data_IF_369673299782
#
_entry.id   IF_369673299782
#
_cell.length_a   1.000
_cell.length_b   1.000
_cell.length_c   1.000
_cell.angle_alpha   90.00
_cell.angle_beta   90.00
_cell.angle_gamma   90.00
#
_symmetry.space_group_name_H-M   'P 1'
#
loop_
_entity.id
_entity.type
_entity.pdbx_description
1 polymer ?
#
# COMPACT_ATOMS: atom_id res chain seq x y z
N UNK A 1 -2.48 50.39 -2.79
CA UNK A 1 -1.40 50.56 -2.40
C UNK A 1 -1.21 49.35 -2.61
N UNK A 2 0.08 48.46 -3.62
CA UNK A 2 0.28 47.02 -4.13
C UNK A 2 1.37 46.74 -2.35
N UNK A 3 0.63 45.83 -1.98
CA UNK A 3 1.19 45.07 -1.05
C UNK A 3 2.23 44.30 -1.46
N UNK A 4 3.83 44.87 -0.87
CA UNK A 4 5.36 44.13 -1.45
C UNK A 4 4.80 42.68 -0.75
N UNK A 5 4.91 41.62 -1.85
CA UNK A 5 5.05 40.47 -1.18
C UNK A 5 6.39 40.24 -0.88
N UNK A 6 6.56 39.94 0.49
CA UNK A 6 7.72 39.22 0.59
C UNK A 6 8.57 38.35 -0.12
N UNK A 7 9.76 38.63 -0.49
CA UNK A 7 10.42 37.96 -1.81
C UNK A 7 11.16 36.64 -1.16
N UNK A 8 10.55 35.59 -0.99
CA UNK A 8 10.83 34.19 -0.71
C UNK A 8 10.59 33.45 -2.13
N UNK A 9 11.32 32.41 -2.37
CA UNK A 9 11.43 32.03 -2.98
C UNK A 9 9.86 30.36 -2.75
N UNK A 10 8.68 31.04 -4.02
CA UNK A 10 7.78 29.76 -3.85
C UNK A 10 7.80 28.52 -4.02
N UNK A 11 9.13 28.25 -4.72
CA UNK A 11 9.35 26.52 -4.37
C UNK A 11 9.72 26.29 -3.38
N UNK A 12 10.61 26.93 -2.85
CA UNK A 12 10.91 26.90 -1.37
C UNK A 12 9.76 26.52 -0.03
N UNK A 13 9.13 27.78 -0.27
CA UNK A 13 8.00 27.72 0.33
C UNK A 13 7.17 26.61 0.65
N UNK A 14 6.94 26.43 -0.79
CA UNK A 14 5.76 25.09 -1.11
C UNK A 14 6.08 23.63 -0.34
N UNK A 15 8.08 23.82 -0.91
CA UNK A 15 8.68 22.22 -0.19
C UNK A 15 8.68 22.56 1.12
N UNK A 16 8.67 23.29 2.22
CA UNK A 16 8.40 23.75 3.71
C UNK A 16 7.25 23.15 4.16
N UNK A 17 6.36 23.72 3.53
CA UNK A 17 4.67 23.46 3.31
C UNK A 17 4.65 21.93 3.35
N UNK A 18 5.00 21.13 2.39
CA UNK A 18 4.82 20.21 2.35
C UNK A 18 5.72 19.03 3.32
N UNK A 19 6.44 19.42 4.33
CA UNK A 19 6.62 18.95 5.37
C UNK A 19 5.81 18.16 6.25
N UNK A 20 4.82 19.43 6.41
CA UNK A 20 3.36 19.03 7.36
C UNK A 20 2.55 17.96 6.81
N UNK A 21 2.76 16.95 7.21
CA UNK A 21 2.06 15.60 6.82
C UNK A 21 0.54 15.49 6.51
N UNK A 22 -0.14 15.28 5.88
CA UNK A 22 -1.15 15.31 5.72
C UNK A 22 -2.29 14.00 5.10
N UNK A 23 -3.56 14.00 5.48
CA UNK A 23 -4.31 13.54 4.59
C UNK A 23 -4.43 13.91 3.51
N UNK A 24 -5.43 12.69 2.09
CA UNK A 24 -5.53 13.06 0.62
C UNK A 24 -7.34 12.93 0.68
N UNK A 25 -7.57 14.28 0.61
CA UNK A 25 -9.20 14.36 0.54
C UNK A 25 -9.77 14.56 -0.97
N UNK A 26 -10.84 14.17 -1.18
CA UNK A 26 -11.69 14.63 -2.31
C UNK A 26 -12.64 15.43 -2.04
N UNK A 27 -13.03 17.05 -2.44
CA UNK A 27 -14.08 17.49 -1.87
C UNK A 27 -14.99 17.54 -3.37
N UNK A 28 -16.42 16.92 -3.18
CA UNK A 28 -17.30 17.03 -4.44
C UNK A 28 -18.49 17.92 -3.73
N UNK A 29 -19.22 18.25 -5.51
CA UNK A 29 -20.68 19.57 -5.19
C UNK A 29 -20.84 18.89 -6.26
N UNK A 30 -22.17 19.23 -6.47
CA UNK A 30 -23.03 19.48 -7.76
C UNK A 30 -22.86 20.68 -8.62
N UNK A 31 -23.11 21.45 -9.69
CA UNK A 31 -22.86 22.37 -10.44
C UNK A 31 -24.56 22.74 -10.57
N UNK A 32 -25.38 23.98 -11.26
CA UNK A 32 -26.34 24.03 -11.05
C UNK A 32 -26.97 23.49 -12.27
N UNK A 33 -26.32 22.91 -13.31
CA UNK A 33 -26.72 22.17 -14.48
C UNK A 33 -26.80 20.36 -13.77
N UNK A 34 -26.61 20.16 -12.30
CA UNK A 34 -26.69 18.50 -12.18
C UNK A 34 -25.14 18.30 -12.45
N UNK A 35 -24.24 18.36 -12.98
CA UNK A 35 -22.74 17.82 -13.61
C UNK A 35 -22.14 17.71 -12.23
N UNK A 36 -21.38 16.39 -12.12
CA UNK A 36 -20.71 16.46 -10.92
C UNK A 36 -19.38 16.72 -11.19
N UNK A 37 -18.79 17.83 -9.98
CA UNK A 37 -17.93 18.15 -9.98
C UNK A 37 -16.55 17.76 -8.73
N UNK A 38 -15.75 17.63 -8.31
CA UNK A 38 -14.73 17.26 -7.47
C UNK A 38 -13.09 17.30 -7.69
N UNK A 39 -12.49 18.02 -6.73
CA UNK A 39 -11.10 18.44 -7.05
C UNK A 39 -10.42 17.74 -5.63
N UNK A 40 -9.45 17.13 -5.58
CA UNK A 40 -8.26 16.43 -5.24
C UNK A 40 -7.89 18.14 -4.08
N UNK A 41 -7.95 17.66 -2.68
CA UNK A 41 -7.13 18.83 -2.28
C UNK A 41 -6.40 18.07 -0.72
N UNK A 42 -5.50 18.67 -0.38
CA UNK A 42 -4.94 18.17 1.11
C UNK A 42 -4.55 19.32 2.08
N UNK A 43 -5.34 20.37 1.82
CA UNK A 43 -5.47 21.90 2.50
C UNK A 43 -7.16 21.38 3.33
N UNK A 44 -7.93 20.52 3.71
CA UNK A 44 -8.71 20.24 4.51
C UNK A 44 -8.47 20.17 6.35
N UNK A 45 -8.73 20.75 6.80
CA UNK A 45 -8.98 20.47 8.53
C UNK A 45 -9.68 20.46 8.93
N UNK A 46 -10.22 20.40 10.58
CA UNK A 46 -10.96 20.18 11.39
C UNK A 46 -11.30 21.83 12.00
N UNK A 47 -12.11 22.41 12.28
CA UNK A 47 -12.29 23.94 12.78
C UNK A 47 -12.61 23.98 14.30
N UNK A 48 -13.77 23.31 14.51
CA UNK A 48 -14.87 22.97 15.54
C UNK A 48 -15.33 22.25 15.90
N UNK A 49 -15.77 21.27 17.08
CA UNK A 49 -16.63 20.48 17.58
C UNK A 49 -18.50 20.99 17.35
N UNK A 50 -17.89 22.14 18.14
CA UNK A 50 -19.85 22.56 18.30
C UNK A 50 -19.98 23.98 18.19
N UNK A 51 -20.71 24.40 16.93
CA UNK A 51 -21.00 23.65 15.71
C UNK A 51 -20.14 22.72 15.21
N UNK A 52 -20.00 21.23 14.61
CA UNK A 52 -19.20 20.70 14.07
C UNK A 52 -18.49 21.38 12.53
N UNK A 53 -17.58 21.99 12.53
CA UNK A 53 -17.19 22.45 11.64
C UNK A 53 -15.75 21.95 10.94
N UNK A 54 -15.79 22.52 9.83
CA UNK A 54 -14.13 21.79 9.06
C UNK A 54 -14.06 23.05 7.70
N UNK A 55 -12.67 23.11 7.51
CA UNK A 55 -12.46 23.96 6.03
C UNK A 55 -11.68 23.30 5.18
N UNK A 56 -11.01 23.65 4.37
CA UNK A 56 -10.52 23.56 3.32
C UNK A 56 -10.10 24.71 2.56
N UNK A 57 -9.34 24.84 1.49
CA UNK A 57 -8.56 26.08 0.38
C UNK A 57 -8.52 25.81 -0.78
N UNK A 58 -9.62 26.77 -1.61
CA UNK A 58 -9.64 26.35 -3.00
C UNK A 58 -8.79 27.39 -3.62
N UNK A 59 -8.07 26.81 -4.69
CA UNK A 59 -7.31 28.51 -5.43
C UNK A 59 -8.61 28.70 -6.42
N UNK A 60 -8.46 29.98 -6.44
CA UNK A 60 -9.38 31.61 -7.05
C UNK A 60 -8.92 31.15 -9.05
N UNK A 61 -8.29 30.39 -9.20
CA UNK A 61 -7.48 29.93 -10.45
C UNK A 61 -8.42 28.62 -10.92
N UNK A 62 -8.88 27.87 -9.74
CA UNK A 62 -9.72 26.67 -10.01
C UNK A 62 -11.10 27.02 -10.92
N UNK A 63 -11.14 26.14 -12.09
CA UNK A 63 -12.06 26.00 -13.05
C UNK A 63 -13.88 25.52 -11.91
N UNK A 64 -13.67 24.82 -11.04
CA UNK A 64 -14.43 24.27 -9.92
C UNK A 64 -14.90 25.68 -9.15
N UNK A 65 -14.35 26.44 -8.88
CA UNK A 65 -14.45 27.76 -8.26
C UNK A 65 -15.96 28.28 -8.07
N UNK A 66 -16.42 28.84 -8.92
CA UNK A 66 -18.00 29.03 -9.47
C UNK A 66 -18.98 27.85 -8.73
N UNK A 67 -18.56 26.49 -9.16
CA UNK A 67 -19.48 25.40 -8.60
C UNK A 67 -19.20 25.36 -7.38
N UNK A 68 -18.34 25.83 -6.30
CA UNK A 68 -18.30 25.91 -4.67
C UNK A 68 -18.98 26.96 -4.10
N UNK A 69 -18.50 27.81 -4.87
CA UNK A 69 -18.66 29.42 -4.69
C UNK A 69 -20.56 29.53 -4.36
N UNK A 70 -20.78 29.46 -5.25
CA UNK A 70 -22.51 29.11 -5.40
C UNK A 70 -22.99 28.07 -4.99
N UNK A 71 -22.55 26.92 -4.67
CA UNK A 71 -22.93 25.44 -4.09
C UNK A 71 -23.24 25.62 -2.78
N UNK A 72 -24.47 25.25 -2.78
CA UNK A 72 -24.92 24.95 -0.66
C UNK A 72 -24.32 23.82 0.09
N UNK A 73 -24.22 22.49 -0.56
CA UNK A 73 -23.53 21.55 -0.11
C UNK A 73 -22.11 21.20 -1.01
N UNK A 74 -21.49 20.61 -0.32
CA UNK A 74 -20.31 19.29 -0.61
C UNK A 74 -19.76 18.39 0.40
N UNK A 75 -19.16 17.77 -0.28
CA UNK A 75 -18.94 16.40 0.85
C UNK A 75 -17.29 16.18 0.30
N UNK A 76 -16.38 16.03 1.76
CA UNK A 76 -15.46 15.55 2.07
C UNK A 76 -15.31 14.16 1.75
N UNK A 77 -14.25 13.77 1.39
CA UNK A 77 -13.88 12.14 1.38
C UNK A 77 -12.48 11.99 1.41
N UNK A 78 -11.91 11.20 2.69
CA UNK A 78 -10.39 11.21 3.11
C UNK A 78 -10.48 10.00 3.08
N UNK A 79 -9.45 10.21 2.07
CA UNK A 79 -9.05 8.93 0.79
C UNK A 79 -8.37 7.64 1.73
N UNK A 80 -9.03 6.42 0.80
CA UNK A 80 -8.20 5.37 2.00
C UNK A 80 -6.57 5.11 0.74
N UNK A 81 -5.66 4.32 1.39
CA UNK A 81 -4.54 3.66 1.02
C UNK A 81 -4.74 3.06 -0.18
N UNK A 82 -5.77 2.43 -0.84
CA UNK A 82 -6.35 1.88 -2.29
C UNK A 82 -6.88 2.98 -3.23
N UNK A 83 -7.04 4.36 -2.95
CA UNK A 83 -7.74 5.30 -3.47
C UNK A 83 -6.28 6.45 -4.12
N UNK A 84 -5.18 6.13 -4.36
CA UNK A 84 -3.88 7.03 -4.72
C UNK A 84 -4.64 6.84 -6.66
N UNK A 85 -4.97 6.25 -7.09
CA UNK A 85 -5.64 6.22 -8.23
C UNK A 85 -6.40 7.48 -8.93
N UNK A 86 -7.73 7.41 -7.64
CA UNK A 86 -8.42 8.46 -7.38
C UNK A 86 -8.21 9.44 -7.43
N UNK A 87 -7.36 9.72 -6.33
CA UNK A 87 -6.73 11.04 -6.20
C UNK A 87 -6.15 11.57 -7.62
N UNK A 88 -5.44 10.80 -8.09
CA UNK A 88 -4.38 11.41 -9.16
C UNK A 88 -5.05 12.22 -10.12
N UNK A 89 -6.53 11.26 -10.75
CA UNK A 89 -7.97 11.32 -11.18
C UNK A 89 -8.29 12.61 -10.88
N UNK A 90 -8.91 13.03 -9.59
CA UNK A 90 -9.59 14.03 -9.40
C UNK A 90 -8.11 14.90 -9.37
N UNK A 91 -7.32 15.12 -9.33
CA UNK A 91 -6.06 16.28 -9.19
C UNK A 91 -5.88 16.93 -10.52
N UNK A 92 -6.12 16.01 -11.76
CA UNK A 92 -5.26 16.43 -12.87
C UNK A 92 -6.73 17.65 -13.56
N UNK A 93 -6.42 18.10 -14.63
CA UNK A 93 -7.36 18.48 -15.29
C UNK A 93 -7.89 17.88 -16.52
N UNK A 94 -9.24 17.68 -16.98
CA UNK A 94 -10.13 16.98 -18.07
C UNK A 94 -11.20 16.53 -17.81
N UNK A 95 -11.94 16.21 -19.04
CA UNK A 95 -13.55 15.43 -18.92
C UNK A 95 -13.23 14.43 -18.36
N UNK A 96 -14.63 14.00 -17.98
CA UNK A 96 -15.52 12.79 -16.76
C UNK A 96 -14.41 12.47 -15.51
N UNK A 97 -14.21 13.00 -14.85
CA UNK A 97 -13.58 12.34 -13.78
C UNK A 97 -14.23 11.68 -12.62
N UNK A 98 -15.46 11.59 -13.02
CA UNK A 98 -16.93 10.91 -12.36
C UNK A 98 -17.25 8.98 -13.22
N UNK A 99 -16.88 9.41 -14.43
CA UNK A 99 -16.32 7.78 -15.29
C UNK A 99 -16.32 6.82 -14.12
N UNK A 100 -17.41 5.46 -14.78
CA UNK A 100 -16.74 4.10 -13.56
C UNK A 100 -16.64 4.29 -11.84
N UNK A 101 -17.35 5.74 -11.52
CA UNK A 101 -17.05 5.82 -10.54
C UNK A 101 -18.23 5.47 -9.38
N UNK A 102 -18.03 4.56 -8.93
CA UNK A 102 -19.58 4.40 -7.95
C UNK A 102 -19.66 5.08 -6.64
N UNK A 103 -20.80 5.80 -6.65
CA UNK A 103 -21.62 6.64 -6.02
C UNK A 103 -22.52 6.46 -4.48
N UNK A 104 -22.72 6.81 -3.95
CA UNK A 104 -23.77 6.29 -2.50
C UNK A 104 -24.58 7.51 -2.60
N UNK A 105 -25.85 7.73 -2.37
CA UNK A 105 -26.59 8.62 -1.75
C UNK A 105 -26.78 8.95 -0.65
N UNK A 106 -26.05 10.26 -1.14
CA UNK A 106 -25.95 10.95 0.81
C UNK A 106 -27.36 12.14 0.83
N UNK A 107 -27.33 13.00 1.77
CA UNK A 107 -28.31 13.63 2.51
C UNK A 107 -28.57 15.11 1.28
N UNK A 108 -27.25 15.14 0.25
CA UNK A 108 -27.66 16.42 -0.96
C UNK A 108 -27.35 15.33 -2.61
N UNK A 109 -27.45 15.91 -2.92
CA UNK A 109 -27.04 15.71 -4.60
C UNK A 109 -25.54 15.80 -4.77
N UNK A 110 -24.85 16.45 -3.65
CA UNK A 110 -23.62 16.11 -4.24
C UNK A 110 -22.86 14.67 -3.97
N UNK A 111 -21.69 14.51 -5.05
CA UNK A 111 -21.31 13.22 -5.71
C UNK A 111 -20.95 12.55 -3.66
N UNK A 112 -21.28 11.30 -3.56
CA UNK A 112 -21.05 10.68 -2.56
C UNK A 112 -19.78 9.29 -2.89
N UNK A 113 -18.74 9.99 -2.77
CA UNK A 113 -17.59 8.05 -2.84
C UNK A 113 -17.97 7.05 -2.06
N UNK A 114 -17.03 6.26 -2.74
CA UNK A 114 -17.19 4.50 -1.89
C UNK A 114 -15.77 4.70 -1.41
N UNK A 115 -16.01 3.66 -0.63
CA UNK A 115 -14.25 3.49 -0.16
C UNK A 115 -13.11 3.84 0.84
N UNK A 116 -13.77 5.55 1.39
CA UNK A 116 -13.37 6.04 1.89
C UNK A 116 -12.91 5.94 3.15
N UNK A 117 -11.80 6.69 4.10
CA UNK A 117 -11.14 6.28 5.32
C UNK A 117 -12.97 6.74 6.34
N UNK A 118 -12.91 7.86 5.75
CA UNK A 118 -13.99 9.25 6.82
C UNK A 118 -14.70 9.95 5.16
N UNK A 119 -15.95 10.05 5.68
CA UNK A 119 -16.91 10.93 4.70
C UNK A 119 -17.31 11.99 5.84
N UNK A 120 -17.26 13.14 5.11
CA UNK A 120 -18.61 14.52 6.10
C UNK A 120 -19.02 15.29 4.38
N UNK A 121 -20.64 15.13 4.90
CA UNK A 121 -20.86 15.74 4.14
C UNK A 121 -21.91 17.44 4.69
N UNK A 122 -21.13 18.20 3.84
CA UNK A 122 -21.15 19.66 4.81
C UNK A 122 -22.02 20.28 3.72
N UNK A 123 -22.83 21.20 4.49
CA UNK A 123 -23.34 22.95 3.81
C UNK A 123 -22.42 24.18 4.27
N UNK A 124 -22.30 24.49 3.24
CA UNK A 124 -21.42 25.74 3.01
C UNK A 124 -21.78 26.90 4.26
N UNK A 125 -20.95 27.27 5.48
CA UNK A 125 -21.53 28.15 6.39
C UNK A 125 -20.97 29.35 6.19
N UNK A 126 -19.74 29.70 5.72
CA UNK A 126 -18.24 30.55 5.70
C UNK A 126 -17.79 30.94 4.13
N UNK A 127 -17.17 31.99 3.63
CA UNK A 127 -16.34 31.83 2.71
C UNK A 127 -15.36 33.37 3.36
N UNK A 128 -13.86 33.04 2.95
CA UNK A 128 -13.29 33.88 3.47
C UNK A 128 -12.05 33.70 1.87
N UNK A 129 -11.55 35.19 2.07
CA UNK A 129 -10.63 35.51 1.35
C UNK A 129 -9.26 35.02 2.06
N UNK A 130 -8.48 34.12 1.26
CA UNK A 130 -7.31 33.48 1.53
C UNK A 130 -6.22 33.97 0.81
N UNK A 131 -5.91 35.20 0.36
CA UNK A 131 -4.74 35.49 -0.83
C UNK A 131 -4.99 35.14 -2.19
N UNK A 132 -4.70 33.87 -2.50
CA UNK A 132 -4.80 33.60 -3.93
C UNK A 132 -5.66 32.23 -3.83
N UNK A 133 -6.00 31.94 -2.83
CA UNK A 133 -7.07 30.79 -2.49
C UNK A 133 -8.33 31.34 -1.52
N UNK A 134 -9.33 30.95 -1.72
CA UNK A 134 -11.22 30.84 -0.65
C UNK A 134 -10.74 29.65 -0.19
N UNK A 135 -11.33 30.25 1.25
CA UNK A 135 -11.33 29.07 2.01
C UNK A 135 -12.83 28.85 2.36
N UNK A 136 -13.40 28.01 2.05
CA UNK A 136 -14.89 27.25 2.50
C UNK A 136 -14.70 26.84 4.05
N UNK A 137 -15.46 27.27 4.97
CA UNK A 137 -15.65 26.83 5.89
C UNK A 137 -17.17 26.49 6.06
N UNK A 138 -17.72 24.65 6.14
CA UNK A 138 -18.33 23.62 6.29
C UNK A 138 -18.97 23.70 7.74
N UNK A 139 -20.39 23.49 7.84
CA UNK A 139 -21.19 22.86 8.98
C UNK A 139 -21.31 21.30 8.64
N UNK A 140 -20.93 20.37 9.39
CA UNK A 140 -21.47 18.66 9.16
C UNK A 140 -22.38 18.66 9.34
N UNK A 141 -23.40 18.06 8.75
CA UNK A 141 -23.93 17.41 8.98
C UNK A 141 -24.48 16.06 8.68
N UNK A 142 -23.78 15.55 8.44
CA UNK A 142 -23.51 13.82 8.03
C UNK A 142 -22.27 13.38 8.08
N UNK A 143 -21.93 12.16 8.90
CA UNK A 143 -20.29 11.61 8.49
C UNK A 143 -20.76 10.52 8.58
N UNK A 144 -19.58 9.60 8.32
CA UNK A 144 -19.19 8.15 8.82
C UNK A 144 -18.08 7.62 8.41
N UNK A 145 -17.31 6.56 8.79
CA UNK A 145 -15.78 6.18 8.81
C UNK A 145 -16.10 4.68 8.49
N UNK A 146 -14.87 4.57 8.16
CA UNK A 146 -14.44 2.87 8.11
C UNK A 146 -12.88 2.69 8.58
N UNK A 147 -12.88 1.48 8.68
CA UNK A 147 -11.60 1.06 9.26
C UNK A 147 -10.67 1.19 8.51
N UNK A 148 -10.47 1.67 7.27
CA UNK A 148 -9.60 1.53 5.92
C UNK A 148 -8.35 2.38 6.34
N UNK A 149 -7.30 2.03 5.79
CA UNK A 149 -6.16 2.65 6.18
C UNK A 149 -6.21 4.25 5.65
N UNK A 150 -5.91 5.12 5.93
CA UNK A 150 -6.11 6.57 5.71
C UNK A 150 -4.70 6.80 4.37
N UNK A 151 -4.80 7.66 3.16
CA UNK A 151 -3.71 7.67 2.47
C UNK A 151 -2.98 9.05 2.78
N UNK A 152 -1.98 9.02 3.27
CA UNK A 152 -0.98 10.60 3.53
C UNK A 152 -0.21 10.83 2.09
N UNK A 153 -0.14 12.02 2.60
CA UNK A 153 0.97 13.18 1.49
C UNK A 153 1.82 13.96 2.33
N UNK A 154 3.27 13.65 1.87
CA UNK A 154 4.43 14.39 2.46
C UNK A 154 5.03 14.69 1.47
N UNK A 155 5.54 16.17 1.71
CA UNK A 155 6.73 16.01 0.83
C UNK A 155 6.96 15.67 -1.14
N UNK A 156 5.65 16.32 -1.50
CA UNK A 156 5.25 16.02 -2.97
C UNK A 156 4.77 14.23 -2.75
N UNK A 157 4.87 13.29 -1.90
CA UNK A 157 4.77 12.13 -2.29
C UNK A 157 3.61 11.37 -1.44
N UNK A 158 2.93 10.71 -2.31
CA UNK A 158 2.09 9.47 -1.38
C UNK A 158 3.01 8.58 -0.19
N UNK A 159 2.40 8.81 0.75
CA UNK A 159 3.21 7.95 2.04
C UNK A 159 2.37 7.14 2.59
N UNK A 160 2.84 5.96 3.18
CA UNK A 160 2.00 5.19 4.25
C UNK A 160 2.19 5.69 5.60
N UNK A 161 0.65 5.75 6.59
CA UNK A 161 0.74 5.71 7.87
C UNK A 161 1.14 4.80 8.87
N UNK A 162 1.76 4.54 9.12
CA UNK A 162 2.10 3.09 10.39
C UNK A 162 1.76 3.58 11.56
N UNK A 163 1.40 3.16 12.36
CA UNK A 163 0.55 3.41 13.74
C UNK A 163 2.27 3.16 14.57
N UNK A 164 2.13 4.34 15.70
CA UNK A 164 3.12 3.87 16.55
C UNK A 164 2.49 2.98 17.45
N UNK A 165 3.65 2.05 17.61
CA UNK A 165 2.94 1.34 19.15
C UNK A 165 2.60 2.24 20.66
N UNK A 166 1.56 2.00 21.21
CA UNK A 166 1.41 3.08 22.41
C UNK A 166 2.48 2.80 23.43
N UNK A 167 3.05 1.77 23.60
CA UNK A 167 4.06 1.41 24.16
C UNK A 167 5.41 0.53 23.63
N UNK A 168 7.03 1.13 24.13
CA UNK A 168 7.79 0.54 23.37
C UNK A 168 7.72 -0.91 23.23
N UNK A 169 7.86 -1.85 21.97
CA UNK A 169 7.94 -2.83 21.46
C UNK A 169 8.95 -3.50 22.11
N UNK A 170 8.98 -4.16 23.31
CA UNK A 170 10.28 -4.31 23.50
C UNK A 170 10.41 -6.18 23.08
N UNK A 171 11.23 -6.92 22.72
CA UNK A 171 11.19 -8.75 22.71
C UNK A 171 11.97 -9.04 23.91
N UNK A 172 13.09 -8.49 24.31
CA UNK A 172 13.23 -8.78 25.86
C UNK A 172 12.81 -8.03 27.24
N UNK A 173 12.45 -9.35 27.87
CA UNK A 173 11.81 -9.04 29.50
C UNK A 173 13.12 -8.17 30.43
N UNK A 174 13.92 -7.91 30.08
CA UNK A 174 15.45 -7.55 30.53
C UNK A 174 15.99 -6.58 29.76
N UNK A 175 16.84 -5.27 30.39
CA UNK A 175 17.76 -4.00 29.82
C UNK A 175 18.41 -4.72 29.21
N UNK A 176 18.72 -3.87 28.10
CA UNK A 176 20.09 -5.01 27.15
C UNK A 176 21.63 -4.55 28.02
N UNK A 177 21.99 -5.49 27.65
CA UNK A 177 23.72 -5.63 28.16
C UNK A 177 24.71 -4.12 27.60
N UNK A 178 25.69 -3.54 28.07
CA UNK A 178 26.28 -2.73 27.40
C UNK A 178 26.42 -2.54 26.32
N UNK A 179 26.82 -1.43 25.32
CA UNK A 179 27.40 -0.82 23.77
C UNK A 179 28.23 -1.84 22.92
N UNK A 180 28.48 -2.83 23.55
CA UNK A 180 28.93 -4.08 22.13
C UNK A 180 28.04 -5.68 22.22
N UNK A 181 26.84 -5.26 22.52
CA UNK A 181 25.89 -6.73 22.53
C UNK A 181 25.29 -5.77 21.06
N UNK A 182 24.95 -6.96 20.69
CA UNK A 182 23.79 -7.53 19.42
C UNK A 182 22.36 -6.98 20.38
N UNK A 183 21.60 -6.18 19.43
CA UNK A 183 20.33 -5.80 20.07
C UNK A 183 19.47 -6.17 19.72
N UNK A 184 18.26 -5.92 20.56
CA UNK A 184 16.94 -6.89 20.03
C UNK A 184 16.81 -5.81 19.00
N UNK A 185 17.44 -4.31 18.20
CA UNK A 185 16.63 -3.87 17.48
C UNK A 185 17.89 -3.81 15.80
N UNK A 186 18.98 -4.92 16.20
CA UNK A 186 19.03 -4.90 14.73
C UNK A 186 18.64 -5.26 13.65
N UNK A 187 18.60 -4.66 12.82
CA UNK A 187 17.89 -4.80 11.41
C UNK A 187 18.07 -6.41 10.82
N UNK A 188 19.82 -6.82 10.92
CA UNK A 188 19.53 -8.13 10.93
C UNK A 188 18.93 -9.39 11.63
N UNK A 189 19.18 -8.94 13.17
CA UNK A 189 18.62 -9.71 13.52
C UNK A 189 16.86 -10.10 13.30
N UNK A 190 16.31 -8.80 13.34
CA UNK A 190 14.58 -8.56 13.51
C UNK A 190 14.64 -9.40 12.06
N UNK A 191 15.46 -8.97 10.76
CA UNK A 191 14.81 -9.77 9.12
C UNK A 191 14.63 -11.46 9.44
N UNK A 192 16.05 -11.69 9.95
CA UNK A 192 16.32 -13.35 10.44
C UNK A 192 14.80 -14.04 11.57
N UNK A 193 14.96 -13.22 12.39
CA UNK A 193 13.93 -13.28 13.46
C UNK A 193 12.80 -14.12 13.13
N UNK A 194 12.11 -12.84 12.26
CA UNK A 194 10.74 -12.74 11.60
C UNK A 194 10.80 -13.83 10.73
N UNK A 195 11.87 -13.86 9.86
CA UNK A 195 11.44 -14.63 8.75
C UNK A 195 11.73 -16.59 9.26
N UNK A 196 12.47 -17.00 9.86
CA UNK A 196 12.39 -17.98 10.40
C UNK A 196 11.01 -18.62 11.55
N UNK A 197 10.21 -17.17 12.25
CA UNK A 197 9.09 -17.31 12.76
C UNK A 197 8.26 -17.80 12.07
N UNK A 198 8.20 -16.87 10.66
CA UNK A 198 6.44 -17.29 9.83
C UNK A 198 7.06 -18.05 9.31
N UNK A 199 8.46 -18.57 8.65
CA UNK A 199 8.34 -20.05 7.69
C UNK A 199 8.67 -20.89 8.84
N UNK A 200 8.95 -21.20 10.42
CA UNK A 200 8.51 -22.28 11.36
C UNK A 200 6.37 -22.57 11.21
N UNK A 201 5.97 -21.60 10.93
CA UNK A 201 4.41 -21.62 11.01
C UNK A 201 4.09 -22.79 10.14
N UNK A 202 4.65 -22.28 8.52
CA UNK A 202 4.42 -23.10 7.93
C UNK A 202 4.98 -24.30 7.37
N UNK A 203 5.82 -25.05 7.98
CA UNK A 203 6.58 -25.52 8.28
C UNK A 203 6.18 -26.93 9.05
N UNK A 204 5.37 -26.18 9.88
CA UNK A 204 4.21 -26.84 11.06
C UNK A 204 2.71 -27.60 10.35
N UNK A 205 2.44 -26.94 9.45
CA UNK A 205 1.37 -27.03 8.45
C UNK A 205 1.64 -27.82 7.25
N UNK A 206 2.93 -27.78 6.71
CA UNK A 206 3.21 -28.76 5.37
C UNK A 206 3.78 -29.94 6.22
N UNK A 207 4.17 -30.40 7.87
CA UNK A 207 4.95 -31.42 8.46
C UNK A 207 4.27 -32.77 7.56
N UNK A 208 2.83 -32.69 7.39
CA UNK A 208 2.89 -33.84 6.29
C UNK A 208 2.65 -34.43 5.02
N UNK A 209 3.56 -33.46 4.68
CA UNK A 209 3.89 -33.12 3.20
C UNK A 209 5.19 -33.99 3.17
N UNK A 210 6.05 -34.34 3.70
CA UNK A 210 6.93 -35.44 3.47
C UNK A 210 8.26 -34.86 2.34
N UNK A 211 8.19 -33.43 2.39
CA UNK A 211 9.21 -32.96 1.68
C UNK A 211 10.39 -31.82 2.46
N UNK A 212 11.44 -31.99 2.47
CA UNK A 212 12.39 -30.83 2.49
C UNK A 212 12.06 -29.16 2.37
N UNK A 213 12.88 -28.73 2.85
CA UNK A 213 12.70 -26.94 2.92
C UNK A 213 13.37 -26.96 1.37
N UNK A 214 14.03 -27.72 0.62
CA UNK A 214 14.83 -27.55 -0.63
C UNK A 214 13.77 -27.69 -1.87
N UNK A 215 13.31 -28.55 -1.78
CA UNK A 215 12.07 -29.10 -2.86
C UNK A 215 10.84 -28.35 -2.37
N UNK A 216 10.77 -27.45 -1.18
CA UNK A 216 9.84 -26.41 -1.20
C UNK A 216 10.32 -25.31 -2.21
N UNK A 217 11.52 -24.96 -2.17
CA UNK A 217 11.72 -23.74 -3.07
C UNK A 217 11.84 -24.09 -4.54
N UNK A 218 12.22 -25.31 -4.70
CA UNK A 218 12.16 -25.88 -6.18
C UNK A 218 10.66 -25.52 -7.05
N UNK A 219 10.31 -26.21 -6.11
CA UNK A 219 8.17 -26.47 -6.30
C UNK A 219 8.32 -24.67 -6.43
N UNK A 220 8.19 -24.13 -5.33
CA UNK A 220 7.97 -22.57 -4.93
C UNK A 220 8.62 -21.81 -6.99
N UNK A 221 9.57 -22.06 -6.81
CA UNK A 221 10.37 -21.20 -8.32
C UNK A 221 9.85 -22.08 -9.72
N UNK A 222 9.92 -23.38 -9.57
CA UNK A 222 9.25 -24.10 -10.55
C UNK A 222 7.22 -23.95 -11.24
N UNK A 223 6.51 -23.47 -10.27
CA UNK A 223 5.52 -22.96 -10.24
C UNK A 223 5.19 -21.74 -10.96
N UNK A 224 6.18 -20.94 -10.48
CA UNK A 224 6.26 -19.35 -11.27
C UNK A 224 6.80 -19.52 -12.58
N UNK A 225 7.83 -20.38 -13.07
CA UNK A 225 9.03 -20.51 -13.90
C UNK A 225 9.00 -21.99 -14.31
N UNK A 226 7.80 -22.65 -15.22
CA UNK A 226 8.62 -23.80 -15.81
C UNK A 226 9.95 -24.29 -17.09
N UNK A 227 10.06 -25.20 -17.12
CA UNK A 227 11.23 -25.74 -18.27
C UNK A 227 12.94 -24.89 -17.90
N UNK A 228 12.95 -25.08 -16.73
CA UNK A 228 14.19 -24.14 -16.27
C UNK A 228 15.22 -25.02 -16.17
N UNK A 229 16.85 -25.47 -16.87
CA UNK A 229 17.59 -26.03 -16.33
C UNK A 229 18.78 -25.74 -15.40
N UNK A 230 19.47 -26.57 -14.53
CA UNK A 230 20.01 -26.80 -13.47
C UNK A 230 20.60 -25.51 -12.82
N UNK A 231 21.10 -25.05 -13.80
CA UNK A 231 22.05 -23.39 -13.72
C UNK A 231 20.60 -22.46 -13.18
N UNK A 232 20.12 -22.69 -14.14
CA UNK A 232 18.79 -21.24 -13.67
C UNK A 232 17.65 -21.61 -12.84
N UNK A 233 17.65 -22.93 -12.67
CA UNK A 233 16.82 -23.10 -11.05
C UNK A 233 17.89 -22.72 -9.39
N UNK A 234 19.21 -22.46 -10.00
CA UNK A 234 20.12 -22.44 -8.43
C UNK A 234 20.19 -21.11 -8.55
N UNK A 235 20.32 -20.75 -9.71
CA UNK A 235 20.45 -19.18 -9.74
C UNK A 235 19.20 -18.69 -9.26
N UNK A 236 18.04 -18.97 -9.14
CA UNK A 236 17.06 -18.88 -8.53
C UNK A 236 16.68 -18.64 -7.35
N UNK A 237 17.32 -20.32 -6.34
CA UNK A 237 17.00 -19.90 -5.71
C UNK A 237 18.62 -19.41 -4.54
N UNK A 238 19.56 -19.27 -5.28
CA UNK A 238 20.83 -19.01 -5.16
C UNK A 238 20.95 -17.95 -3.61
N UNK A 239 19.73 -16.71 -2.94
CA UNK A 239 19.40 -16.56 -1.56
C UNK A 239 18.71 -17.46 -0.24
N UNK A 240 18.60 -18.80 -0.67
CA UNK A 240 18.43 -19.49 0.21
C UNK A 240 19.39 -19.88 1.03
N UNK A 241 20.60 -19.78 0.13
CA UNK A 241 21.58 -20.89 0.65
C UNK A 241 21.50 -22.23 0.67
N UNK A 242 20.55 -22.50 -0.14
CA UNK A 242 20.51 -24.00 -0.70
C UNK A 242 21.06 -24.05 -2.16
N UNK A 243 21.47 -25.51 -2.38
CA UNK A 243 22.13 -25.84 -3.99
C UNK A 243 21.36 -26.92 -4.29
N UNK A 244 20.66 -27.07 -5.53
CA UNK A 244 19.76 -27.61 -6.42
C UNK A 244 20.94 -28.51 -7.11
N UNK A 245 20.75 -30.06 -6.76
CA UNK A 245 21.48 -31.10 -7.59
C UNK A 245 20.82 -31.81 -8.19
N UNK A 246 21.68 -32.97 -8.87
CA UNK A 246 20.68 -33.30 -9.98
C UNK A 246 20.01 -35.07 -9.44
N UNK A 247 20.80 -34.89 -8.11
CA UNK A 247 20.15 -36.26 -7.35
C UNK A 247 18.92 -35.62 -6.81
N UNK A 248 19.30 -34.26 -6.17
CA UNK A 248 17.34 -33.99 -5.31
C UNK A 248 16.22 -33.90 -6.71
N UNK A 249 16.87 -33.46 -7.88
CA UNK A 249 16.11 -33.22 -9.19
C UNK A 249 15.45 -34.88 -9.30
N UNK A 250 16.26 -35.63 -9.44
CA UNK A 250 15.54 -36.97 -9.69
C UNK A 250 14.76 -37.63 -8.76
N UNK A 251 15.23 -37.70 -7.18
CA UNK A 251 14.10 -37.47 -6.25
C UNK A 251 12.97 -37.07 -6.44
N UNK A 252 12.70 -35.66 -6.49
CA UNK A 252 11.44 -34.79 -7.03
C UNK A 252 10.69 -36.14 -8.08
N UNK A 253 11.43 -36.29 -9.48
CA UNK A 253 10.92 -37.27 -10.45
C UNK A 253 10.48 -38.25 -10.03
N UNK A 254 11.43 -39.18 -8.68
CA UNK A 254 10.52 -40.60 -8.34
C UNK A 254 9.66 -39.99 -7.84
N UNK A 255 9.36 -39.17 -6.94
CA UNK A 255 7.80 -38.79 -6.15
C UNK A 255 6.91 -38.29 -7.01
N UNK A 256 6.92 -38.15 -8.59
CA UNK A 256 6.41 -37.64 -9.32
C UNK A 256 5.73 -36.38 -9.51
N UNK A 257 6.43 -35.37 -8.44
CA UNK A 257 6.49 -34.18 -8.91
C UNK A 257 7.00 -32.99 -9.76
N UNK A 258 8.64 -33.29 -9.90
CA UNK A 258 9.22 -32.91 -11.42
C UNK A 258 8.77 -34.14 -12.67
N UNK A 259 8.90 -33.83 -13.53
CA UNK A 259 9.18 -34.51 -14.69
C UNK A 259 10.73 -33.81 -15.20
N UNK A 260 11.64 -34.33 -15.74
CA UNK A 260 12.95 -34.34 -16.24
C UNK A 260 12.84 -34.78 -18.02
N UNK A 261 12.85 -33.33 -18.52
CA UNK A 261 12.80 -33.73 -19.96
C UNK A 261 14.21 -32.91 -20.33
N UNK A 262 14.07 -33.66 -22.02
CA UNK A 262 15.59 -33.51 -22.81
C UNK A 262 16.36 -34.43 -22.94
N UNK A 263 17.97 -33.83 -23.44
CA UNK A 263 18.72 -35.32 -23.36
C UNK A 263 19.83 -35.03 -22.49
N UNK A 264 20.56 -36.12 -22.13
CA UNK A 264 22.13 -36.00 -21.18
C UNK A 264 22.49 -34.76 -20.72
N UNK A 265 22.51 -33.62 -22.11
CA UNK A 265 23.64 -32.80 -21.93
C UNK A 265 22.27 -31.63 -21.68
N UNK A 266 21.22 -31.46 -22.02
CA UNK A 266 20.07 -30.22 -21.74
C UNK A 266 18.95 -30.67 -20.58
N UNK A 267 19.37 -31.24 -19.81
CA UNK A 267 18.06 -31.30 -19.10
C UNK A 267 17.43 -30.24 -18.46
N UNK A 268 15.98 -30.40 -18.07
CA UNK A 268 15.08 -29.54 -18.46
C UNK A 268 14.01 -30.33 -17.13
N UNK A 269 13.70 -29.00 -16.46
CA UNK A 269 12.64 -29.63 -15.13
C UNK A 269 11.65 -29.02 -14.89
N UNK A 270 10.73 -29.49 -15.11
CA UNK A 270 8.65 -29.10 -15.35
C UNK A 270 8.15 -29.82 -14.16
N UNK A 271 7.70 -29.15 -14.12
CA UNK A 271 6.04 -29.09 -12.52
C UNK A 271 5.26 -30.23 -13.39
N UNK A 272 4.97 -31.79 -12.92
CA UNK A 272 4.00 -32.64 -13.06
C UNK A 272 2.51 -31.99 -13.01
N UNK A 273 1.66 -32.51 -12.87
CA UNK A 273 -0.02 -32.74 -12.67
C UNK A 273 0.52 -32.54 -10.82
N UNK A 274 0.59 -33.82 -10.44
CA UNK A 274 0.72 -33.79 -9.06
C UNK A 274 1.79 -32.73 -8.51
N UNK A 275 2.68 -32.40 -8.54
CA UNK A 275 4.09 -31.47 -8.73
C UNK A 275 3.18 -29.78 -8.54
N UNK A 276 2.25 -29.72 -9.66
CA UNK A 276 1.26 -28.14 -9.69
C UNK A 276 0.24 -28.68 -8.70
N UNK A 277 -0.46 -29.51 -8.93
CA UNK A 277 -1.35 -29.25 -7.32
C UNK A 277 -1.01 -29.33 -6.12
N UNK A 278 0.55 -29.76 -5.43
CA UNK A 278 1.00 -29.82 -4.44
C UNK A 278 1.44 -28.30 -4.19
N UNK A 279 1.95 -28.02 -5.16
CA UNK A 279 2.33 -25.96 -5.23
C UNK A 279 1.67 -25.36 -4.73
N UNK A 280 -0.17 -25.93 -5.66
CA UNK A 280 -0.87 -24.96 -5.17
C UNK A 280 -1.52 -24.84 -3.70
N UNK A 281 -1.42 -26.39 -3.50
CA UNK A 281 -1.94 -26.45 -1.52
C UNK A 281 -0.57 -25.61 -0.77
N UNK A 282 0.77 -25.42 -1.11
CA UNK A 282 1.25 -24.82 -0.58
C UNK A 282 1.67 -23.61 -0.68
N UNK A 283 0.96 -22.61 -1.27
CA UNK A 283 0.67 -21.34 -1.90
C UNK A 283 -0.50 -21.03 -0.90
N UNK A 284 -1.62 -21.71 -1.48
CA UNK A 284 -3.06 -21.50 0.16
C UNK A 284 -2.45 -21.75 1.05
N UNK A 285 -1.30 -22.66 2.03
CA UNK A 285 -1.38 -22.69 3.15
C UNK A 285 -0.77 -21.64 3.26
N UNK A 286 0.32 -21.09 2.67
CA UNK A 286 1.67 -19.48 3.07
C UNK A 286 0.37 -18.75 2.67
N UNK A 287 -1.13 -18.75 2.29
CA UNK A 287 -1.76 -17.52 2.27
C UNK A 287 -2.18 -17.40 3.48
N UNK A 288 -3.14 -18.53 3.94
CA UNK A 288 -3.59 -18.83 5.30
C UNK A 288 -2.55 -17.64 6.53
N UNK A 289 -1.52 -18.51 6.20
CA UNK A 289 -0.28 -17.44 7.35
C UNK A 289 -0.36 -16.48 7.32
N UNK A 290 0.40 -16.13 6.13
CA UNK A 290 0.34 -14.08 5.38
C UNK A 290 -1.46 -13.81 6.32
N UNK A 291 -2.83 -14.48 5.81
CA UNK A 291 -3.89 -13.46 6.85
C UNK A 291 -3.94 -13.70 7.93
N UNK A 292 -3.45 -15.02 8.41
CA UNK A 292 -3.58 -14.81 9.97
C UNK A 292 -2.55 -13.68 10.76
N UNK A 293 -1.45 -13.54 10.24
CA UNK A 293 -0.28 -12.25 10.62
C UNK A 293 -1.09 -11.25 10.23
N UNK A 294 -1.59 -11.04 9.42
CA UNK A 294 -2.46 -9.32 8.75
C UNK A 294 -3.46 -9.25 9.73
N UNK A 295 -4.16 -10.65 10.15
CA UNK A 295 -5.33 -9.90 11.09
C UNK A 295 -4.61 -9.56 12.49
N UNK A 296 -3.50 -10.07 12.90
CA UNK A 296 -3.00 -9.76 13.73
C UNK A 296 -1.88 -8.17 13.82
N UNK A 297 -1.74 -8.01 12.97
CA UNK A 297 -0.95 -7.16 12.64
C UNK A 297 -1.86 -5.74 12.24
N UNK A 298 -2.17 -5.82 11.32
CA UNK A 298 -3.26 -4.97 10.87
C UNK A 298 -2.88 -4.61 9.51
N UNK A 299 -4.10 -4.41 8.40
CA UNK A 299 -3.69 -4.49 6.96
C UNK A 299 -2.77 -2.98 6.63
N UNK A 300 -3.08 -2.09 7.10
CA UNK A 300 -2.25 -0.60 7.30
C UNK A 300 -0.64 -1.03 7.53
N UNK A 301 -0.20 -1.64 8.65
CA UNK A 301 0.93 -1.95 8.68
C UNK A 301 1.75 -3.28 8.12
N UNK A 302 0.72 -4.27 7.45
CA UNK A 302 1.12 -5.42 7.02
C UNK A 302 1.67 -5.19 5.57
N UNK A 303 0.40 -4.05 5.09
CA UNK A 303 0.91 -2.74 3.45
C UNK A 303 2.23 -1.97 3.43
N UNK A 304 2.73 -1.39 4.98
CA UNK A 304 3.75 -0.82 5.16
C UNK A 304 5.05 -1.58 5.15
N UNK A 305 4.94 -2.90 5.75
CA UNK A 305 5.82 -3.69 5.51
C UNK A 305 6.54 -4.19 4.02
N UNK A 306 5.24 -4.68 3.44
CA UNK A 306 5.41 -5.40 2.07
C UNK A 306 6.24 -4.26 1.35
N UNK A 307 6.04 -3.01 1.44
CA UNK A 307 6.46 -1.64 0.48
C UNK A 307 8.13 -1.93 1.26
N UNK A 308 8.26 -1.82 2.55
CA UNK A 308 9.55 -1.70 2.97
C UNK A 308 10.50 -2.87 3.12
N UNK A 309 9.89 -4.15 3.06
CA UNK A 309 10.15 -5.59 2.53
C UNK A 309 10.81 -5.23 0.79
N UNK A 310 10.12 -5.10 0.16
CA UNK A 310 10.06 -4.70 -1.69
C UNK A 310 11.49 -3.58 -1.74
N UNK A 311 11.25 -2.77 -0.78
CA UNK A 311 12.37 -1.59 -1.19
C UNK A 311 13.67 -2.16 -0.89
N UNK A 312 13.35 -2.80 0.29
CA UNK A 312 14.76 -3.45 1.07
C UNK A 312 15.55 -4.50 -0.21
N UNK A 313 14.78 -5.48 -0.22
CA UNK A 313 15.05 -6.55 -1.72
C UNK A 313 15.46 -5.64 -2.66
N UNK A 314 15.21 -4.42 -3.03
CA UNK A 314 15.72 -3.70 -4.40
C UNK A 314 17.06 -3.56 -4.19
N UNK A 315 17.28 -2.36 -3.00
CA UNK A 315 18.81 -1.82 -2.13
C UNK A 315 19.90 -3.17 -1.95
N UNK A 316 19.27 -4.44 -1.33
CA UNK A 316 19.81 -5.31 -0.93
C UNK A 316 20.71 -6.39 -2.41
N UNK A 317 20.09 -6.39 -3.49
CA UNK A 317 19.54 -7.13 -3.99
C UNK A 317 21.35 -7.90 -4.82
N UNK A 318 21.85 -8.63 -4.87
CA UNK A 318 23.41 -9.12 -5.43
C UNK A 318 23.15 -9.03 -6.99
N UNK A 319 22.04 -8.93 -7.74
CA UNK A 319 21.78 -8.95 -9.09
C UNK A 319 21.24 -10.11 -9.50
N UNK A 320 20.12 -10.61 -8.59
CA UNK A 320 19.20 -11.75 -9.20
C UNK A 320 18.47 -12.06 -10.17
N UNK A 321 18.55 -13.00 -10.99
CA UNK A 321 17.43 -13.20 -12.08
C UNK A 321 15.77 -12.37 -11.38
N UNK A 322 14.86 -11.73 -12.46
CA UNK A 322 14.07 -11.37 -12.09
C UNK A 322 12.61 -12.40 -12.39
N UNK A 323 12.56 -13.34 -11.13
CA UNK A 323 11.31 -14.38 -11.20
C UNK A 323 10.06 -14.55 -12.16
N UNK A 324 9.47 -13.40 -12.02
CA UNK A 324 8.44 -12.52 -12.60
C UNK A 324 8.91 -11.84 -14.22
N UNK A 325 9.75 -12.03 -14.46
CA UNK A 325 9.91 -10.92 -15.47
C UNK A 325 9.25 -11.54 -17.24
N UNK A 326 8.68 -11.29 -18.00
CA UNK A 326 8.20 -12.46 -19.52
C UNK A 326 9.30 -13.17 -19.82
N UNK A 327 8.55 -14.34 -20.27
CA UNK A 327 9.37 -14.92 -21.54
C UNK A 327 9.86 -14.15 -22.92
#
# INVERSE_FOLDING_TARGET
>A
MATQQIGFDPQAFRAALGTFTTGVTIITSQGEDGAPVGITANSFNSVSLNPPLVLWSLSKQARSLPVFSNGKHWNVHVLSIEQEKLSSRFATQGEDKFAEVELDNGISDAPLLQDCTARFQCRTAFQYEGGDHVIFVGEVLAFDHSDRAPLAFQSGQYALATRKPRSELRLATTPPPPECSYTEDLLGYLLGRSHYQVLNLLRQLLSNQQLDEQAFFVLAVLSIRDNLSLDELNTFVSYTGHVVTLAGMRFLERQGLVAIEGNAAQLRFVLTANGRELSLQQVALAKVVEEDLIGKLGEADAQALKVLLKRLIVVSDPGLPDLWAPR
#
